data_IF_715172683030
#
_entry.id   IF_715172683030
#
_cell.length_a   1.000
_cell.length_b   1.000
_cell.length_c   1.000
_cell.angle_alpha   90.00
_cell.angle_beta   90.00
_cell.angle_gamma   90.00
#
_symmetry.space_group_name_H-M   'P 1'
#
loop_
_entity.id
_entity.type
_entity.pdbx_description
1 polymer ?
#
# COMPACT_ATOMS: atom_id res chain seq x y z
N UNK A 1 7.78 4.97 5.72
CA UNK A 1 6.67 5.41 5.88
C UNK A 1 6.54 5.38 7.45
N UNK A 2 7.95 5.55 8.63
CA UNK A 2 7.73 6.31 9.77
C UNK A 2 6.70 7.58 10.31
N UNK A 3 7.45 8.72 9.01
CA UNK A 3 6.80 9.57 8.93
C UNK A 3 5.30 10.01 8.67
N UNK A 4 4.71 9.20 8.05
CA UNK A 4 3.44 9.05 7.21
C UNK A 4 2.87 8.24 8.69
N UNK A 5 3.23 7.16 9.47
CA UNK A 5 2.61 6.69 10.33
C UNK A 5 2.45 7.65 11.56
N UNK A 6 3.28 8.35 11.79
CA UNK A 6 3.74 9.03 12.83
C UNK A 6 2.54 10.22 12.68
N UNK A 7 1.98 10.53 11.39
CA UNK A 7 1.26 11.64 11.40
C UNK A 7 -0.52 11.51 11.80
N UNK A 8 -0.43 10.18 11.92
CA UNK A 8 -1.93 9.72 12.68
C UNK A 8 -2.10 9.02 13.62
N UNK A 9 -3.41 9.14 14.69
CA UNK A 9 -3.22 8.80 15.83
C UNK A 9 -2.84 7.54 16.07
N UNK A 10 -1.80 6.74 17.11
CA UNK A 10 -1.46 5.71 17.67
C UNK A 10 -2.70 4.68 17.31
N UNK A 11 -4.01 4.81 17.59
CA UNK A 11 -4.62 3.84 17.65
C UNK A 11 -5.62 3.73 16.10
N UNK A 12 -5.52 4.60 15.25
CA UNK A 12 -5.84 4.58 13.77
C UNK A 12 -5.15 3.52 13.39
N UNK A 13 -6.59 2.41 12.45
CA UNK A 13 -5.72 0.72 11.78
C UNK A 13 -5.44 1.98 10.57
N UNK A 14 -4.45 1.69 9.78
CA UNK A 14 -3.84 2.08 8.56
C UNK A 14 -3.60 0.80 7.60
N UNK A 15 -4.86 0.70 6.66
CA UNK A 15 -4.30 -0.20 5.57
C UNK A 15 -3.98 0.33 4.39
N UNK A 16 -2.78 -0.64 3.79
CA UNK A 16 -2.33 -0.29 2.33
C UNK A 16 -2.40 -0.74 1.70
N UNK A 17 -2.62 -0.53 0.41
CA UNK A 17 -2.89 -1.44 -0.86
C UNK A 17 -1.71 -1.45 -1.65
N UNK A 18 -1.28 -2.61 -1.64
CA UNK A 18 -0.17 -2.81 -2.63
C UNK A 18 -0.46 -3.97 -3.88
N UNK A 19 0.90 -3.44 -4.79
CA UNK A 19 0.67 -4.79 -5.43
C UNK A 19 1.32 -5.86 -5.32
N UNK A 20 1.58 -7.25 -6.02
CA UNK A 20 1.74 -8.66 -5.65
C UNK A 20 3.57 -8.75 -5.88
N UNK A 21 4.19 -7.71 -6.23
CA UNK A 21 5.67 -7.90 -6.61
C UNK A 21 6.40 -8.38 -5.92
N UNK A 22 7.01 -9.22 -5.43
CA UNK A 22 8.06 -9.43 -4.35
C UNK A 22 8.90 -8.79 -3.91
N UNK A 23 9.22 -7.63 -4.33
CA UNK A 23 9.81 -6.72 -3.22
C UNK A 23 9.26 -6.15 -2.25
N UNK A 24 7.70 -6.24 -2.36
CA UNK A 24 6.93 -5.91 -1.13
C UNK A 24 6.36 -6.96 -0.18
N UNK A 25 7.02 -7.90 -0.40
CA UNK A 25 6.94 -9.05 0.08
C UNK A 25 8.09 -9.75 1.24
N UNK A 26 8.45 -9.17 2.81
CA UNK A 26 8.87 -9.77 3.82
C UNK A 26 9.24 -8.15 4.51
N UNK A 27 7.94 -7.81 5.31
CA UNK A 27 8.02 -6.79 6.27
C UNK A 27 7.75 -6.80 7.23
N UNK A 28 7.87 -8.40 8.06
CA UNK A 28 6.97 -8.73 9.05
C UNK A 28 7.80 -7.90 10.00
N UNK A 29 9.74 -7.73 10.51
CA UNK A 29 10.35 -6.81 11.27
C UNK A 29 9.40 -5.42 11.46
N UNK A 30 9.10 -5.15 9.76
CA UNK A 30 8.12 -3.00 10.29
C UNK A 30 7.28 -3.51 10.57
N UNK A 31 6.45 -4.07 10.47
CA UNK A 31 4.52 -4.60 10.81
C UNK A 31 5.01 -4.71 12.35
N UNK A 32 5.90 -5.91 13.29
CA UNK A 32 5.60 -6.04 14.53
C UNK A 32 5.65 -4.68 15.20
N UNK A 33 6.53 -3.55 14.69
CA UNK A 33 6.83 -2.46 14.96
C UNK A 33 5.06 -1.28 15.46
N UNK A 34 4.95 -1.58 14.10
CA UNK A 34 3.76 -1.07 13.85
C UNK A 34 2.29 -1.62 13.37
N UNK A 35 1.45 -2.36 15.15
CA UNK A 35 0.21 -3.19 14.67
C UNK A 35 -0.40 -2.85 14.40
N UNK A 36 -0.64 -0.69 14.20
CA UNK A 36 -2.38 -0.62 13.81
C UNK A 36 -1.70 -1.03 11.69
N UNK A 37 -1.06 -1.02 11.45
CA UNK A 37 -0.58 -0.63 10.12
C UNK A 37 -1.16 -2.59 9.37
N UNK A 38 -1.90 -2.68 8.31
CA UNK A 38 -2.12 -3.92 7.47
C UNK A 38 -1.75 -4.07 6.28
N UNK A 39 -0.69 -4.26 5.56
CA UNK A 39 -0.92 -4.54 4.18
C UNK A 39 -1.87 -5.48 3.46
N UNK A 40 -2.63 -5.25 2.40
CA UNK A 40 -3.36 -6.31 1.52
C UNK A 40 -2.96 -6.40 -0.29
N UNK A 41 -2.60 -6.83 -0.66
CA UNK A 41 -1.63 -7.59 -1.77
C UNK A 41 -2.84 -7.55 -2.43
N UNK A 42 -2.80 -7.41 -3.96
CA UNK A 42 -3.62 -7.09 -4.75
C UNK A 42 -3.96 -8.67 -5.68
N UNK A 43 -4.58 -9.15 -6.02
CA UNK A 43 -4.21 -10.43 -6.78
C UNK A 43 -3.58 -10.54 -8.20
N UNK A 44 -2.61 -12.21 -8.52
CA UNK A 44 -1.87 -11.89 -9.67
C UNK A 44 -2.72 -11.35 -11.18
N UNK A 45 -2.67 -10.65 -11.40
CA UNK A 45 -3.41 -10.03 -12.71
C UNK A 45 -4.71 -9.43 -12.38
N UNK A 46 -4.52 -8.52 -11.27
CA UNK A 46 -5.78 -7.86 -11.09
C UNK A 46 -5.47 -6.39 -10.71
N UNK A 47 -4.40 -5.74 -11.97
CA UNK A 47 -3.83 -4.14 -11.91
C UNK A 47 -5.07 -3.41 -11.60
N UNK A 48 -6.54 -3.84 -12.10
CA UNK A 48 -7.69 -2.70 -12.30
C UNK A 48 -8.10 -2.91 -11.01
N UNK A 49 -7.68 -3.17 -10.17
CA UNK A 49 -7.92 -2.81 -8.46
C UNK A 49 -6.52 -1.89 -8.01
N UNK A 50 -5.63 -1.83 -8.59
CA UNK A 50 -4.64 -0.79 -8.13
C UNK A 50 -4.79 0.40 -8.30
N UNK A 51 -4.72 1.08 -7.75
CA UNK A 51 -5.01 2.73 -7.87
C UNK A 51 -4.54 3.31 -8.07
N UNK A 52 -3.01 3.16 -7.97
CA UNK A 52 -1.88 3.78 -8.96
C UNK A 52 -1.66 3.39 -9.99
N UNK A 53 -1.94 1.93 -10.48
CA UNK A 53 -2.11 2.00 -12.18
C UNK A 53 -3.04 2.91 -12.98
N UNK A 54 -4.46 2.41 -12.08
CA UNK A 54 -5.29 3.52 -12.40
C UNK A 54 -5.50 5.15 -12.74
N UNK A 55 -4.49 6.00 -12.18
CA UNK A 55 -3.99 7.04 -11.96
C UNK A 55 -3.49 7.50 -13.19
N UNK A 56 -2.38 6.94 -13.29
CA UNK A 56 -1.30 6.81 -14.31
C UNK A 56 -2.04 6.53 -15.45
N UNK A 57 -3.17 5.74 -15.54
CA UNK A 57 -3.82 5.25 -16.48
C UNK A 57 -4.68 6.69 -17.72
N UNK A 58 -5.08 7.73 -15.87
CA UNK A 58 -5.84 8.89 -16.59
C UNK A 58 -4.70 10.28 -17.13
N UNK A 59 -3.48 9.94 -16.39
CA UNK A 59 -2.53 10.95 -16.69
C UNK A 59 -2.67 10.89 -18.24
N UNK A 60 -1.97 9.95 -18.56
CA UNK A 60 -1.62 9.07 -20.02
C UNK A 60 -2.65 9.48 -20.79
N UNK A 61 -4.10 9.38 -20.39
CA UNK A 61 -4.76 9.99 -21.15
C UNK A 61 -5.43 11.43 -21.81
N UNK A 62 -4.55 11.99 -20.61
CA UNK A 62 -4.84 13.28 -20.70
C UNK A 62 -3.86 14.50 -20.68
N UNK A 63 -2.51 13.24 -21.38
CA UNK A 63 -1.17 13.91 -21.62
C UNK A 63 -1.54 14.04 -23.45
#
# INVERSE_FOLDING_TARGET
MEEIVGDYPPDQEIHVILDNLSTHKKNEDWLSRHPNVTFHFTPTSASWLNQVEIWFGILSRKA
#
